data_IF_072468394413
#
_entry.id   IF_072468394413
#
_cell.length_a   1.000
_cell.length_b   1.000
_cell.length_c   1.000
_cell.angle_alpha   90.00
_cell.angle_beta   90.00
_cell.angle_gamma   90.00
#
_symmetry.space_group_name_H-M   'P 1'
#
loop_
_entity.id
_entity.type
_entity.pdbx_description
1 polymer ?
#
# COMPACT_ATOMS: atom_id res chain seq x y z
N UNK A 1 -21.31 -2.80 40.14
CA UNK A 1 -20.20 -3.65 39.77
C UNK A 1 -19.08 -3.12 40.11
N UNK A 2 -18.15 -3.91 41.41
CA UNK A 2 -16.57 -3.48 41.53
C UNK A 2 -16.23 -3.20 40.93
N UNK A 3 -15.32 -2.10 39.85
CA UNK A 3 -14.29 -2.43 39.21
C UNK A 3 -13.10 -2.92 40.04
N UNK A 4 -12.31 -3.89 39.78
CA UNK A 4 -11.56 -3.75 40.89
C UNK A 4 -10.08 -3.29 39.99
N UNK A 5 -10.01 -2.41 40.78
CA UNK A 5 -8.70 -1.13 40.70
C UNK A 5 -7.56 -1.85 41.03
N UNK A 6 -7.10 -2.97 42.24
CA UNK A 6 -6.14 -3.70 41.76
C UNK A 6 -5.15 -4.16 41.22
N UNK A 7 -5.80 -4.99 40.52
CA UNK A 7 -4.91 -6.28 39.14
C UNK A 7 -4.72 -5.58 38.04
N UNK A 8 -4.84 -4.02 38.05
CA UNK A 8 -4.68 -3.59 36.56
C UNK A 8 -3.05 -2.80 36.76
N UNK A 9 -2.68 -2.61 37.88
CA UNK A 9 -1.48 -1.83 38.67
C UNK A 9 -0.25 -2.89 38.39
N UNK A 10 -0.48 -4.30 38.16
CA UNK A 10 0.14 -4.87 38.38
C UNK A 10 0.45 -5.99 36.90
N UNK A 11 -0.18 -5.42 36.14
CA UNK A 11 -0.25 -6.34 34.58
C UNK A 11 0.53 -5.19 33.86
N UNK A 12 1.34 -5.74 33.02
CA UNK A 12 2.90 -5.13 31.98
C UNK A 12 2.09 -4.53 31.26
N UNK A 13 2.40 -3.40 30.54
CA UNK A 13 1.54 -2.72 29.55
C UNK A 13 1.23 -3.60 28.36
N UNK A 14 1.98 -4.35 28.21
CA UNK A 14 1.28 -5.42 26.88
C UNK A 14 0.14 -6.33 27.45
N UNK A 15 0.24 -6.87 28.45
CA UNK A 15 -0.47 -7.76 29.10
C UNK A 15 -1.93 -6.87 29.28
N UNK A 16 -1.76 -5.62 29.61
CA UNK A 16 -2.89 -4.37 29.88
C UNK A 16 -3.92 -4.26 29.01
N UNK A 17 -2.97 -3.94 27.16
CA UNK A 17 -3.33 -3.44 26.64
C UNK A 17 -4.16 -5.03 25.57
N UNK A 18 -3.44 -6.43 25.84
CA UNK A 18 -4.17 -7.24 24.95
C UNK A 18 -5.17 -8.27 26.11
N UNK A 19 -5.65 -7.28 27.21
CA UNK A 19 -6.40 -7.96 28.01
C UNK A 19 -7.97 -7.08 28.62
N UNK A 20 -7.59 -5.42 27.99
CA UNK A 20 -8.31 -4.95 28.56
C UNK A 20 -9.74 -4.42 27.25
N UNK A 21 -10.70 -4.95 27.11
CA UNK A 21 -11.83 -4.78 26.31
C UNK A 21 -11.70 -3.48 25.88
N UNK A 22 -11.65 -2.39 26.04
CA UNK A 22 -11.69 -1.41 25.42
C UNK A 22 -10.23 -1.14 24.57
N UNK A 23 -9.42 -1.64 24.99
CA UNK A 23 -7.79 -1.34 24.23
C UNK A 23 -7.25 -1.83 23.37
N UNK A 24 -8.05 -3.61 23.16
CA UNK A 24 -7.69 -4.57 22.70
C UNK A 24 -8.37 -4.26 21.31
N UNK A 25 -9.17 -4.00 21.10
CA UNK A 25 -9.26 -3.37 19.70
C UNK A 25 -8.39 -2.06 19.10
N UNK A 26 -8.92 -1.40 19.42
CA UNK A 26 -7.56 -0.11 19.33
C UNK A 26 -6.75 -0.28 19.09
N UNK A 27 -5.68 -1.54 19.69
CA UNK A 27 -4.46 -1.87 19.20
C UNK A 27 -4.69 -3.00 18.67
N UNK A 28 -5.30 -3.93 18.34
CA UNK A 28 -5.53 -4.58 16.88
C UNK A 28 -5.68 -3.90 15.81
N UNK A 29 -6.24 -2.99 15.55
CA UNK A 29 -6.29 -2.26 14.28
C UNK A 29 -5.18 -1.32 13.90
N UNK A 30 -4.38 -1.03 15.30
CA UNK A 30 -3.43 -0.13 15.09
C UNK A 30 -2.40 -1.04 14.43
N UNK A 31 -2.45 -2.35 14.88
CA UNK A 31 -1.22 -3.72 14.16
C UNK A 31 -1.99 -4.04 12.90
N UNK A 32 -2.90 -3.96 12.23
CA UNK A 32 -3.31 -4.14 11.15
C UNK A 32 -2.78 -3.08 9.95
N UNK A 33 -3.10 -1.70 10.86
CA UNK A 33 -3.09 -0.76 9.86
C UNK A 33 -0.95 -0.24 9.63
N UNK A 34 -0.54 -0.61 10.83
CA UNK A 34 1.21 -0.63 10.96
C UNK A 34 1.23 -1.95 9.94
N UNK A 35 1.02 -3.00 9.90
CA UNK A 35 1.49 -3.78 8.86
C UNK A 35 0.87 -3.68 7.27
N UNK A 36 -0.34 -3.04 7.23
CA UNK A 36 -0.39 -2.47 5.94
C UNK A 36 0.49 -1.76 5.26
N UNK A 37 0.92 -0.69 6.26
CA UNK A 37 1.59 0.43 5.71
C UNK A 37 2.91 0.16 5.88
N UNK A 38 3.81 -0.66 6.66
CA UNK A 38 5.21 -1.61 5.94
C UNK A 38 4.78 -2.44 5.43
N UNK A 39 4.15 -3.27 4.79
CA UNK A 39 4.32 -4.30 3.84
C UNK A 39 3.65 -3.15 2.28
N UNK A 40 2.78 -2.34 2.34
CA UNK A 40 2.84 -1.38 1.14
C UNK A 40 4.57 -0.73 1.42
N UNK A 41 4.96 0.22 2.14
CA UNK A 41 6.13 0.66 2.12
C UNK A 41 7.00 -0.35 1.73
N UNK A 42 7.41 -1.57 2.12
CA UNK A 42 8.57 -2.62 1.16
C UNK A 42 7.79 -2.85 -0.09
N UNK A 43 6.71 -3.21 -0.40
CA UNK A 43 6.62 -3.44 -2.09
C UNK A 43 6.83 -2.33 -2.68
N UNK A 44 6.05 -0.99 -2.29
CA UNK A 44 7.26 0.15 -3.29
C UNK A 44 8.14 0.22 -3.09
N UNK A 45 9.30 0.20 -2.43
CA UNK A 45 10.66 0.39 -1.94
C UNK A 45 11.33 -0.71 -3.15
N UNK A 46 10.65 -1.67 -3.13
CA UNK A 46 11.30 -3.02 -4.19
C UNK A 46 10.92 -3.16 -5.31
N UNK A 47 9.74 -2.35 -5.86
CA UNK A 47 9.30 -2.57 -7.09
C UNK A 47 9.12 -1.00 -7.34
N UNK A 48 9.64 -0.28 -6.84
CA UNK A 48 9.85 1.04 -7.57
C UNK A 48 10.92 1.07 -8.78
N UNK A 49 10.71 1.15 -10.08
CA UNK A 49 12.05 1.88 -11.00
C UNK A 49 13.25 2.54 -10.78
N UNK A 50 12.83 3.43 -10.16
CA UNK A 50 14.11 4.84 -9.84
C UNK A 50 14.70 4.10 -8.41
N UNK A 51 14.42 2.96 -7.44
CA UNK A 51 15.26 2.34 -6.34
C UNK A 51 16.29 1.33 -6.90
N UNK A 52 17.35 1.53 -6.88
CA UNK A 52 18.41 0.37 -6.72
C UNK A 52 18.85 -0.08 -5.72
N UNK A 53 18.06 -0.90 -4.65
CA UNK A 53 18.23 -1.88 -3.36
C UNK A 53 19.12 -3.07 -3.71
N UNK A 54 18.10 -3.81 -5.09
CA UNK A 54 19.46 -4.85 -5.51
C UNK A 54 20.38 -4.71 -5.92
N UNK A 55 21.62 -5.60 -6.18
CA UNK A 55 23.17 -5.55 -6.41
C UNK A 55 22.80 -5.64 -7.87
N UNK A 56 21.71 -6.24 -8.39
CA UNK A 56 21.40 -7.12 -9.84
C UNK A 56 21.11 -5.26 -10.48
N UNK A 57 20.58 -4.01 -9.95
CA UNK A 57 20.33 -3.02 -10.06
C UNK A 57 21.26 -1.70 -10.45
N UNK A 58 22.25 -2.18 -9.68
CA UNK A 58 23.44 -1.26 -9.41
C UNK A 58 24.14 -0.83 -10.47
N UNK A 59 24.33 -1.94 -11.64
CA UNK A 59 25.33 -1.72 -12.79
C UNK A 59 24.63 -1.36 -14.56
N UNK A 60 23.40 -1.19 -13.95
CA UNK A 60 22.17 -1.21 -15.01
C UNK A 60 22.74 0.52 -15.61
N UNK A 61 23.15 0.89 -16.47
CA UNK A 61 23.50 2.54 -17.14
C UNK A 61 22.06 2.84 -17.08
N UNK A 62 21.50 2.38 -17.79
CA UNK A 62 19.87 2.96 -18.41
C UNK A 62 18.77 3.40 -17.01
N UNK A 63 18.58 2.39 -16.16
CA UNK A 63 18.33 2.38 -14.99
C UNK A 63 16.87 1.61 -15.41
N UNK A 64 16.28 1.86 -16.41
CA UNK A 64 15.05 1.59 -16.72
C UNK A 64 14.50 0.29 -17.76
N UNK A 65 14.12 -0.58 -16.58
CA UNK A 65 13.70 -2.01 -17.05
C UNK A 65 12.12 -1.69 -17.54
N UNK A 66 11.96 -1.52 -18.75
CA UNK A 66 10.47 -1.44 -19.50
C UNK A 66 9.44 -2.71 -18.65
N UNK A 67 9.84 -3.72 -18.38
CA UNK A 67 8.99 -4.61 -18.11
C UNK A 67 8.55 -4.21 -16.70
N UNK A 68 9.62 -3.66 -15.20
CA UNK A 68 9.40 -3.20 -14.52
C UNK A 68 8.49 -1.86 -14.47
N UNK A 69 8.85 -1.08 -15.41
CA UNK A 69 8.15 -0.22 -15.42
C UNK A 69 6.85 0.11 -15.42
N UNK A 70 6.22 -1.10 -16.10
CA UNK A 70 5.06 -1.28 -16.98
C UNK A 70 4.14 -1.90 -15.99
N UNK A 71 4.72 -3.12 -15.11
CA UNK A 71 3.80 -3.86 -13.67
C UNK A 71 3.60 -2.42 -13.03
N UNK A 72 5.01 -1.94 -12.88
CA UNK A 72 4.59 -0.68 -11.86
C UNK A 72 3.31 0.24 -12.14
N UNK A 73 3.40 0.46 -13.36
CA UNK A 73 2.29 1.54 -13.64
C UNK A 73 1.22 1.18 -14.23
N UNK A 74 1.27 -0.38 -14.08
CA UNK A 74 -0.32 -0.61 -14.07
C UNK A 74 -1.58 -0.48 -13.09
N UNK A 75 -0.77 -0.65 -11.92
CA UNK A 75 -1.48 -0.77 -10.95
C UNK A 75 -2.05 0.75 -10.87
N UNK A 76 -1.57 1.61 -10.89
CA UNK A 76 -2.13 3.07 -10.77
C UNK A 76 -2.87 3.56 -11.65
N UNK A 77 -2.57 3.09 -13.33
CA UNK A 77 -3.71 3.09 -14.03
C UNK A 77 -4.73 2.77 -13.90
N UNK A 78 -5.13 1.31 -13.05
CA UNK A 78 -6.59 1.18 -12.72
C UNK A 78 -7.00 1.96 -11.48
N UNK A 79 -5.96 1.93 -10.05
CA UNK A 79 -6.60 3.10 -9.16
C UNK A 79 -7.62 4.42 -9.71
N UNK A 80 -6.43 4.83 -10.68
CA UNK A 80 -7.01 6.58 -11.33
C UNK A 80 -8.36 6.08 -12.23
N UNK A 81 -8.77 5.21 -12.78
CA UNK A 81 -10.10 4.84 -13.47
C UNK A 81 -11.18 4.12 -12.95
N UNK A 82 -10.90 4.19 -11.39
CA UNK A 82 -11.80 3.35 -10.50
C UNK A 82 -13.14 4.43 -10.39
N UNK A 83 -13.09 5.43 -10.78
CA UNK A 83 -14.12 6.61 -10.64
C UNK A 83 -13.66 8.15 -11.94
N UNK A 84 -14.70 7.85 -12.40
CA UNK A 84 -15.18 8.83 -13.47
C UNK A 84 -14.92 10.60 -12.66
N UNK A 85 -13.53 10.95 -13.46
CA UNK A 85 -12.63 12.22 -13.60
C UNK A 85 -12.83 12.77 -14.98
N UNK A 86 -12.57 14.33 -15.03
CA UNK A 86 -12.37 15.15 -16.20
C UNK A 86 -11.44 14.80 -17.11
N UNK A 87 -10.30 14.46 -15.63
CA UNK A 87 -9.18 13.78 -16.51
C UNK A 87 -8.81 12.55 -16.99
N UNK A 88 -9.66 11.48 -16.77
CA UNK A 88 -9.64 10.44 -17.15
C UNK A 88 -10.52 10.05 -18.20
N UNK A 89 -11.47 10.78 -18.62
CA UNK A 89 -12.62 10.71 -19.60
C UNK A 89 -11.96 12.17 -20.94
N UNK A 90 -11.23 12.96 -20.86
CA UNK A 90 -10.25 13.64 -21.66
C UNK A 90 -9.34 13.36 -22.90
N UNK A 91 -9.59 13.53 -24.01
CA UNK A 91 -9.13 13.01 -24.81
C UNK A 91 -7.69 12.39 -24.95
N UNK A 92 -6.87 13.43 -23.93
CA UNK A 92 -6.20 13.55 -24.00
C UNK A 92 -5.51 12.50 -23.39
N UNK A 93 -5.95 11.42 -22.68
CA UNK A 93 -6.12 10.39 -21.91
C UNK A 93 -6.22 9.40 -22.47
N UNK A 94 -6.59 8.99 -23.86
CA UNK A 94 -6.61 7.83 -24.46
C UNK A 94 -5.75 6.85 -25.39
N UNK A 95 -4.26 7.72 -25.29
CA UNK A 95 -3.42 7.02 -25.65
C UNK A 95 -2.92 5.89 -24.68
N UNK A 96 -3.42 6.60 -23.31
CA UNK A 96 -2.94 5.47 -22.25
C UNK A 96 -4.25 4.53 -22.12
N UNK A 97 -5.08 4.48 -22.59
CA UNK A 97 -5.85 2.79 -23.01
C UNK A 97 -5.88 2.07 -23.86
N UNK A 98 -5.17 2.34 -25.09
CA UNK A 98 -4.57 1.75 -26.33
C UNK A 98 -3.76 0.84 -26.27
N UNK A 99 -2.81 1.33 -25.12
CA UNK A 99 -1.55 0.02 -24.49
C UNK A 99 -2.02 -0.99 -24.15
N UNK A 100 -1.22 -1.81 -24.51
CA UNK A 100 -1.16 -3.52 -24.31
C UNK A 100 -2.25 -3.99 -23.14
N UNK A 101 -1.27 -3.25 -21.98
CA UNK A 101 -0.80 -3.40 -20.64
C UNK A 101 -2.29 -2.81 -20.17
N UNK A 102 -3.25 -1.54 -20.90
CA UNK A 102 -4.89 -1.31 -19.72
C UNK A 102 -5.90 -2.07 -20.53
N UNK A 103 -5.83 -2.94 -21.38
CA UNK A 103 -6.47 -3.14 -22.22
C UNK A 103 -8.22 -4.14 -21.63
N UNK A 104 -7.37 -4.24 -20.24
CA UNK A 104 -8.97 -5.01 -19.31
C UNK A 104 -9.79 -4.05 -18.43
N UNK A 105 -9.00 -2.83 -18.68
CA UNK A 105 -9.49 -1.55 -17.79
C UNK A 105 -10.61 -0.66 -18.72
N UNK A 106 -11.67 -1.08 -18.53
CA UNK A 106 -12.70 -0.05 -19.32
C UNK A 106 -13.14 1.36 -18.43
N UNK A 107 -13.20 2.11 -18.86
CA UNK A 107 -13.99 3.63 -18.90
C UNK A 107 -15.16 3.54 -17.88
N UNK A 108 -15.34 3.58 -16.79
CA UNK A 108 -16.84 3.60 -15.96
C UNK A 108 -17.42 5.39 -16.15
#
# INVERSE_FOLDING_TARGET
MVVAKGTRATKGLLNLWATDRGTFPVVFLVGIAMTAAIGNGARYLMNNPDVCLDKSKRNNFMHYNEDQGTDWRARRFRFANIKKNAINQSRQFDPAFEKVENKDIKRA
#
